data_IF_553507812129
#
_entry.id   IF_553507812129
#
_cell.length_a   1.000
_cell.length_b   1.000
_cell.length_c   1.000
_cell.angle_alpha   90.00
_cell.angle_beta   90.00
_cell.angle_gamma   90.00
#
_symmetry.space_group_name_H-M   'P 1'
#
loop_
_entity.id
_entity.type
_entity.pdbx_description
1 polymer ?
#
# COMPACT_ATOMS: atom_id res chain seq x y z
N UNK A 1 4.63 -7.24 -5.44
CA UNK A 1 3.99 -6.02 -6.73
C UNK A 1 2.66 -5.75 -5.65
N UNK A 2 1.72 -6.48 -6.08
CA UNK A 2 0.36 -6.31 -5.78
C UNK A 2 -0.44 -5.24 -6.37
N UNK A 3 0.41 -4.84 -7.88
CA UNK A 3 -0.76 -4.32 -8.48
C UNK A 3 -1.61 -5.34 -9.50
N UNK A 4 -2.97 -4.82 -10.08
CA UNK A 4 -3.58 -5.44 -10.90
C UNK A 4 -2.86 -5.44 -12.29
N UNK A 5 -2.17 -4.13 -12.79
CA UNK A 5 -1.39 -4.16 -13.85
C UNK A 5 0.21 -4.15 -13.73
N UNK A 6 0.77 -5.11 -13.73
CA UNK A 6 2.12 -5.31 -12.97
C UNK A 6 3.12 -3.67 -13.92
N UNK A 7 2.58 -3.87 -15.12
CA UNK A 7 3.47 -2.60 -16.01
C UNK A 7 3.51 -1.30 -15.73
N UNK A 8 2.30 -0.87 -14.98
CA UNK A 8 2.36 0.41 -14.63
C UNK A 8 2.32 1.10 -13.15
N UNK A 9 2.81 2.47 -12.80
CA UNK A 9 2.53 2.44 -11.38
C UNK A 9 3.32 1.88 -10.57
N UNK A 10 2.85 2.59 -9.22
CA UNK A 10 4.40 1.88 -7.70
C UNK A 10 3.50 0.83 -7.62
N UNK A 11 4.73 -0.26 -7.48
CA UNK A 11 4.27 -1.66 -6.79
C UNK A 11 4.03 -1.30 -5.00
N UNK A 12 3.48 -2.46 -4.66
CA UNK A 12 3.48 -2.32 -3.38
C UNK A 12 4.69 -1.87 -1.98
N UNK A 13 5.56 -3.00 -2.92
CA UNK A 13 7.13 -2.68 -2.09
C UNK A 13 7.69 -1.55 -2.41
N UNK A 14 7.92 -0.87 -3.28
CA UNK A 14 8.13 0.16 -3.67
C UNK A 14 7.58 1.63 -2.55
N UNK A 15 6.28 1.73 -2.95
CA UNK A 15 5.67 2.24 -1.99
C UNK A 15 5.65 2.36 -0.40
N UNK A 16 5.56 1.33 -0.15
CA UNK A 16 6.03 0.24 1.36
C UNK A 16 7.46 0.99 1.55
N UNK A 17 8.70 0.92 0.90
CA UNK A 17 9.71 1.29 1.34
C UNK A 17 9.87 3.33 1.36
N UNK A 18 8.98 3.67 0.55
CA UNK A 18 9.19 5.69 0.52
C UNK A 18 7.53 5.91 1.05
N UNK A 19 6.85 5.49 1.33
CA UNK A 19 5.82 6.01 2.17
C UNK A 19 6.15 6.23 3.82
N UNK A 20 5.96 7.43 4.13
CA UNK A 20 6.07 7.72 6.00
C UNK A 20 4.83 7.05 6.70
N UNK A 21 5.21 6.62 7.95
CA UNK A 21 4.53 5.92 8.70
C UNK A 21 2.63 6.48 9.12
N UNK A 22 3.24 7.46 8.77
CA UNK A 22 1.57 8.09 8.67
C UNK A 22 0.43 7.76 7.50
N UNK A 23 0.90 7.89 6.85
CA UNK A 23 0.29 7.16 5.25
C UNK A 23 0.07 5.89 5.46
N UNK A 24 1.27 5.33 6.16
CA UNK A 24 1.01 3.68 5.97
C UNK A 24 0.10 3.21 6.91
N UNK A 25 -0.35 4.51 8.33
CA UNK A 25 -1.01 3.98 9.13
C UNK A 25 -2.39 4.52 8.74
N UNK A 26 -2.69 5.30 8.14
CA UNK A 26 -3.42 5.88 7.59
C UNK A 26 -4.48 4.83 6.55
N UNK A 27 -3.58 4.23 5.87
CA UNK A 27 -4.05 3.07 4.41
C UNK A 27 -4.22 2.08 5.20
N UNK A 28 -3.87 1.32 6.44
CA UNK A 28 -3.87 0.31 7.22
C UNK A 28 -5.16 0.40 8.08
N UNK A 29 -5.59 1.74 8.27
CA UNK A 29 -7.00 2.01 9.57
C UNK A 29 -7.78 1.99 8.16
N UNK A 30 -8.19 2.43 7.29
CA UNK A 30 -9.06 3.17 6.13
C UNK A 30 -9.26 2.02 5.83
N UNK A 31 -8.32 1.50 4.76
CA UNK A 31 -8.73 -0.17 3.76
C UNK A 31 -8.74 -0.89 4.10
N UNK A 32 -8.22 -1.32 5.79
CA UNK A 32 -7.87 -2.97 5.78
C UNK A 32 -9.12 -2.68 7.42
N UNK A 33 -9.17 -1.46 8.17
CA UNK A 33 -9.90 -1.49 9.58
C UNK A 33 -8.80 -1.91 10.42
N UNK A 34 -7.50 -2.10 10.33
CA UNK A 34 -6.49 -2.20 11.40
C UNK A 34 -6.72 -2.11 12.57
N UNK A 35 -6.88 -2.07 13.58
CA UNK A 35 -6.67 -2.15 14.99
C UNK A 35 -5.41 -1.66 15.22
N UNK A 36 -4.09 -1.88 14.89
CA UNK A 36 -2.58 -1.81 15.26
C UNK A 36 -2.46 -1.36 14.35
N UNK A 37 -2.63 -0.59 13.14
CA UNK A 37 -2.08 0.18 12.25
C UNK A 37 -1.13 0.93 12.68
N UNK A 38 -1.14 1.95 13.74
CA UNK A 38 0.43 2.95 13.89
C UNK A 38 1.44 2.16 14.09
N UNK A 39 0.82 0.65 15.10
CA UNK A 39 2.22 -0.42 15.75
C UNK A 39 2.70 -0.85 14.13
N UNK A 40 2.31 -1.47 13.59
CA UNK A 40 2.18 -2.26 12.04
C UNK A 40 2.72 -0.98 11.33
N UNK A 41 2.52 -0.05 11.16
CA UNK A 41 3.16 0.98 10.30
C UNK A 41 4.67 1.29 10.85
N UNK A 42 4.65 1.61 12.15
CA UNK A 42 6.03 1.68 12.90
C UNK A 42 7.01 0.67 12.30
N UNK A 43 6.30 -0.54 12.64
CA UNK A 43 7.34 -1.67 12.65
C UNK A 43 7.79 -1.94 11.01
N UNK A 44 7.01 -1.48 9.84
CA UNK A 44 7.03 -1.80 8.40
C UNK A 44 8.57 -0.95 8.38
N UNK A 45 8.27 0.34 8.86
CA UNK A 45 9.24 1.42 8.47
C UNK A 45 10.27 1.28 8.88
N UNK A 46 10.54 0.67 10.26
CA UNK A 46 11.54 0.55 11.50
C UNK A 46 12.43 -0.93 10.42
N UNK A 47 11.60 -2.17 10.05
CA UNK A 47 12.12 -3.25 9.26
C UNK A 47 12.63 -2.44 7.68
N UNK A 48 11.70 -1.74 6.89
CA UNK A 48 12.39 -1.26 5.77
C UNK A 48 13.93 -0.28 5.69
N UNK A 49 13.74 0.54 6.91
CA UNK A 49 15.24 1.14 7.01
C UNK A 49 16.52 0.38 7.15
N UNK A 50 16.37 -0.67 7.55
CA UNK A 50 17.33 -2.04 8.00
C UNK A 50 17.40 -2.56 7.11
N UNK A 51 16.32 -3.36 6.45
CA UNK A 51 16.45 -4.23 5.26
C UNK A 51 15.09 -3.73 4.72
N UNK A 52 14.94 -3.65 3.12
CA UNK A 52 14.15 -3.18 2.74
C UNK A 52 13.42 -4.61 2.08
N UNK A 53 11.96 -4.60 2.44
CA UNK A 53 11.24 -5.84 2.26
C UNK A 53 11.16 -6.36 0.50
N UNK A 54 11.34 -7.31 0.11
CA UNK A 54 10.90 -7.99 -1.08
C UNK A 54 10.30 -8.96 -1.46
N UNK A 55 9.65 -9.82 -0.54
CA UNK A 55 8.83 -10.77 -0.29
C UNK A 55 7.99 -10.20 0.49
N UNK A 56 6.69 -10.98 -0.04
CA UNK A 56 4.99 -10.93 0.96
C UNK A 56 5.30 -11.85 1.85
N UNK A 57 5.99 -12.38 2.39
CA UNK A 57 6.82 -13.36 3.42
C UNK A 57 7.52 -12.28 4.41
N UNK A 58 8.25 -11.89 4.43
CA UNK A 58 8.89 -10.99 5.48
C UNK A 58 8.12 -10.13 5.96
N UNK A 59 7.00 -9.34 4.58
CA UNK A 59 5.76 -8.00 5.46
C UNK A 59 4.56 -8.90 6.04
N UNK A 60 4.54 -10.07 6.18
CA UNK A 60 3.61 -11.30 6.99
C UNK A 60 4.47 -11.39 8.17
N UNK A 61 5.49 -11.44 8.31
CA UNK A 61 6.52 -11.38 9.64
C UNK A 61 6.37 -10.23 10.37
N UNK A 62 6.34 -9.71 10.10
CA UNK A 62 6.69 -8.01 10.84
C UNK A 62 5.11 -7.73 11.29
N UNK A 63 4.19 -7.95 10.38
CA UNK A 63 2.98 -7.51 10.53
C UNK A 63 2.47 -8.75 11.78
N UNK A 64 3.00 -9.80 11.93
CA UNK A 64 2.39 -10.86 12.85
C UNK A 64 3.45 -10.41 14.18
N UNK A 65 4.19 -10.17 13.71
CA UNK A 65 5.12 -9.84 15.18
C UNK A 65 5.12 -8.29 15.63
N UNK A 66 4.15 -7.66 14.62
CA UNK A 66 3.91 -6.06 15.63
C UNK A 66 2.52 -6.27 16.13
N UNK A 67 1.72 -7.31 15.71
CA UNK A 67 0.12 -7.87 15.99
C UNK A 67 0.26 -8.41 17.42
N UNK A 68 -0.24 -7.79 18.52
CA UNK A 68 -0.51 -9.22 19.94
C UNK A 68 -1.55 -9.64 20.04
N UNK A 69 -2.35 -9.48 19.38
CA UNK A 69 -3.41 -10.44 19.23
C UNK A 69 -3.96 -11.34 17.91
N UNK A 70 -3.60 -12.62 18.29
CA UNK A 70 -3.89 -13.50 16.85
C UNK A 70 -5.11 -14.47 16.90
N UNK A 71 -6.00 -14.10 16.03
CA UNK A 71 -7.04 -14.54 15.46
C UNK A 71 -6.94 -16.18 14.99
N UNK A 72 -7.15 -16.76 15.37
CA UNK A 72 -7.23 -18.51 15.74
C UNK A 72 -7.50 -18.77 13.62
N UNK A 73 -8.52 -17.93 13.56
CA UNK A 73 -8.64 -18.11 11.89
C UNK A 73 -8.57 -17.27 10.31
N UNK A 74 -7.69 -16.46 11.22
CA UNK A 74 -7.42 -15.33 10.24
C UNK A 74 -5.81 -14.73 10.29
N UNK A 75 -5.08 -14.91 9.46
CA UNK A 75 -3.68 -15.09 9.60
C UNK A 75 -3.81 -13.14 9.69
N UNK A 76 -3.24 -12.42 10.70
CA UNK A 76 -3.05 -11.19 11.35
C UNK A 76 -2.82 -10.09 10.19
N UNK A 77 -1.48 -10.70 9.19
CA UNK A 77 -1.46 -9.98 8.01
C UNK A 77 -2.62 -9.54 6.92
N UNK A 78 -3.66 -10.57 6.78
CA UNK A 78 -4.59 -10.37 5.78
C UNK A 78 -5.48 -9.33 5.81
N UNK A 79 -5.66 -8.52 7.04
CA UNK A 79 -6.03 -7.19 6.52
C UNK A 79 -4.96 -5.94 6.02
N UNK A 80 -3.44 -6.40 6.42
CA UNK A 80 -2.96 -5.53 5.53
C UNK A 80 -2.62 -5.49 4.13
N UNK A 81 -2.76 -6.60 4.21
CA UNK A 81 -2.75 -7.09 2.70
C UNK A 81 -3.79 -6.59 1.68
N UNK A 82 -4.66 -6.78 2.09
CA UNK A 82 -6.15 -5.86 1.68
C UNK A 82 -5.96 -4.74 1.76
N UNK A 83 -5.26 -3.80 2.58
CA UNK A 83 -5.22 -2.80 2.61
C UNK A 83 -3.92 -1.80 1.64
N UNK A 84 -2.80 -2.13 1.79
CA UNK A 84 -1.92 -1.91 0.77
C UNK A 84 -2.67 -2.65 -0.55
N UNK A 85 -3.15 -3.75 -1.05
CA UNK A 85 -3.85 -4.07 -2.32
C UNK A 85 -4.82 -2.62 -3.00
N UNK A 86 -5.79 -2.58 -2.29
CA UNK A 86 -6.43 -1.83 -2.51
C UNK A 86 -5.86 -0.38 -2.67
N UNK A 87 -5.23 0.33 -1.75
CA UNK A 87 -4.00 1.77 -1.86
C UNK A 87 -3.69 1.57 -3.22
N UNK A 88 -2.65 0.54 -3.52
CA UNK A 88 -2.32 0.60 -4.86
C UNK A 88 -2.36 0.53 -5.94
N UNK A 89 -4.00 -0.09 -6.38
CA UNK A 89 -5.30 -0.23 -7.64
C UNK A 89 -5.76 1.34 -7.36
N UNK A 90 -6.14 2.06 -6.15
CA UNK A 90 -6.86 2.99 -6.20
C UNK A 90 -5.90 4.39 -6.83
N UNK A 91 -4.68 4.37 -6.57
CA UNK A 91 -3.92 5.11 -6.68
C UNK A 91 -3.79 5.39 -8.50
N UNK A 92 -3.64 3.74 -9.39
CA UNK A 92 -3.64 3.84 -10.53
C UNK A 92 -4.89 4.28 -11.39
N UNK A 93 -5.96 3.66 -10.47
CA UNK A 93 -7.40 4.37 -11.33
C UNK A 93 -7.46 5.77 -10.66
N UNK A 94 -6.66 6.61 -9.90
CA UNK A 94 -7.21 8.04 -10.04
C UNK A 94 -6.33 8.72 -10.99
N UNK A 95 -4.66 8.01 -11.05
CA UNK A 95 -3.99 8.39 -12.34
C UNK A 95 -4.51 7.99 -13.91
N UNK A 96 -5.22 7.16 -13.90
CA UNK A 96 -5.92 7.07 -15.51
C UNK A 96 -7.24 7.80 -15.38
N UNK A 97 -7.81 8.35 -14.51
CA UNK A 97 -9.19 9.24 -14.42
C UNK A 97 -8.16 10.83 -15.01
N UNK A 98 -7.41 11.24 -14.29
CA UNK A 98 -6.71 12.40 -14.21
C UNK A 98 -6.15 12.64 -16.07
N UNK A 99 -5.94 11.47 -16.10
CA UNK A 99 -5.34 11.42 -17.43
C UNK A 99 -6.54 11.75 -18.67
N UNK A 100 -7.50 10.84 -18.39
CA UNK A 100 -8.78 10.67 -19.22
C UNK A 100 -9.58 12.07 -19.19
N UNK A 101 -9.27 12.78 -18.29
CA UNK A 101 -9.87 14.17 -17.90
C UNK A 101 -9.16 15.01 -18.39
N UNK A 102 -7.66 15.17 -18.58
CA UNK A 102 -6.77 16.11 -18.93
C UNK A 102 -7.29 16.24 -20.51
N UNK A 103 -7.27 15.28 -21.27
CA UNK A 103 -7.57 15.30 -22.73
C UNK A 103 -8.91 15.94 -23.38
N UNK A 104 -9.78 16.06 -22.03
CA UNK A 104 -10.93 16.75 -22.61
C UNK A 104 -10.65 17.95 -22.21
N UNK A 105 -10.06 18.93 -21.65
CA UNK A 105 -9.38 20.13 -21.03
C UNK A 105 -8.48 20.91 -22.48
N UNK A 106 -8.22 19.50 -23.11
CA UNK A 106 -6.87 20.37 -23.69
C UNK A 106 -7.53 21.21 -25.04
N UNK A 107 -6.92 22.22 -25.57
CA UNK A 107 -7.82 23.07 -26.46
C UNK A 107 -7.33 22.23 -27.95
N UNK A 108 -7.77 22.70 -28.87
CA UNK A 108 -7.36 21.49 -30.32
C UNK A 108 -6.21 21.91 -30.94
N UNK A 109 -5.04 21.10 -30.50
CA UNK A 109 -3.53 20.71 -31.26
C UNK A 109 -2.66 20.71 -29.83
N UNK A 110 -3.46 21.05 -28.76
CA UNK A 110 -2.19 20.51 -27.39
C UNK A 110 -1.79 19.41 -27.46
N UNK A 111 -0.49 19.07 -27.00
CA UNK A 111 0.70 18.11 -26.27
C UNK A 111 0.24 17.81 -25.00
N UNK A 112 0.13 16.41 -24.11
CA UNK A 112 0.23 16.18 -22.83
C UNK A 112 1.69 15.41 -22.76
#
# INVERSE_FOLDING_TARGET
>A
DMRMDPTRGQSAAEWLQTAEEADIAWVLKTYGEERFAKRIARAIVERNREQPMTRTKELAEVVAAATPVKDKFKHPATRTFQAVRIWVNSELEEIEQALKSSLNVLAPGGRL
#
